data_IF_160641942738
#
_entry.id   IF_160641942738
#
_cell.length_a   1.000
_cell.length_b   1.000
_cell.length_c   1.000
_cell.angle_alpha   90.00
_cell.angle_beta   90.00
_cell.angle_gamma   90.00
#
_symmetry.space_group_name_H-M   'P 1'
#
loop_
_entity.id
_entity.type
_entity.pdbx_description
1 polymer ?
#
# COMPACT_ATOMS: atom_id res chain seq x y z
N UNK A 1 17.13 -0.51 15.08
CA UNK A 1 17.10 1.16 15.78
C UNK A 1 18.73 1.52 15.29
N UNK A 2 18.50 2.63 14.27
CA UNK A 2 19.24 3.53 13.76
C UNK A 2 19.86 4.97 14.65
N UNK A 3 21.04 4.82 14.27
CA UNK A 3 21.78 5.85 15.36
C UNK A 3 22.09 6.80 14.42
N UNK A 4 22.07 8.09 14.34
CA UNK A 4 22.60 9.03 12.80
C UNK A 4 22.85 10.02 13.36
N UNK A 5 24.58 10.52 12.91
CA UNK A 5 25.62 10.73 12.96
C UNK A 5 25.98 12.19 12.54
N UNK A 6 25.46 12.42 10.96
CA UNK A 6 25.76 13.30 10.32
C UNK A 6 25.79 13.37 9.12
N UNK A 7 27.05 14.25 8.44
CA UNK A 7 27.81 14.50 7.06
C UNK A 7 28.52 13.93 7.54
N UNK A 8 29.58 13.48 6.29
CA UNK A 8 30.78 12.91 6.16
C UNK A 8 32.12 13.52 6.23
N UNK A 9 32.98 13.64 7.43
CA UNK A 9 34.22 14.00 7.27
C UNK A 9 35.31 12.85 6.89
N UNK A 10 36.56 13.26 6.24
CA UNK A 10 37.31 12.65 4.91
C UNK A 10 37.88 11.28 5.79
N UNK A 11 37.52 10.71 6.81
CA UNK A 11 37.96 9.91 7.99
C UNK A 11 37.59 8.31 7.28
N UNK A 12 38.87 7.61 7.45
CA UNK A 12 39.00 6.07 7.26
C UNK A 12 37.80 5.02 7.52
N UNK A 13 38.05 4.23 6.71
CA UNK A 13 36.68 3.10 6.89
C UNK A 13 36.66 2.40 7.78
N UNK A 14 37.97 1.94 8.15
CA UNK A 14 38.22 1.30 9.67
C UNK A 14 38.24 2.21 11.23
N UNK A 15 39.12 3.33 10.73
CA UNK A 15 38.26 4.69 11.57
C UNK A 15 36.77 4.65 12.59
N UNK A 16 36.20 4.75 11.49
CA UNK A 16 34.70 5.22 11.23
C UNK A 16 34.03 3.96 12.06
N UNK A 17 34.54 2.37 11.87
CA UNK A 17 33.89 1.30 12.07
C UNK A 17 34.45 1.11 13.79
N UNK A 18 36.15 1.58 14.47
CA UNK A 18 36.32 1.80 15.53
C UNK A 18 35.89 2.67 16.28
N UNK A 19 35.33 4.06 15.72
CA UNK A 19 34.52 4.89 16.45
C UNK A 19 33.42 4.92 16.61
N UNK A 20 32.40 3.59 15.84
CA UNK A 20 30.94 3.29 16.09
C UNK A 20 30.82 2.13 17.19
N UNK A 21 32.08 1.30 16.91
CA UNK A 21 32.27 0.53 18.65
C UNK A 21 32.50 0.99 19.39
N UNK A 22 32.97 2.05 19.40
CA UNK A 22 33.52 2.61 20.90
C UNK A 22 32.29 3.41 21.49
N UNK A 23 31.48 4.23 20.22
CA UNK A 23 30.15 4.82 20.93
C UNK A 23 29.23 3.45 21.33
N UNK A 24 28.91 2.57 20.91
CA UNK A 24 28.07 1.47 20.81
C UNK A 24 29.00 0.62 22.96
N UNK A 25 30.15 0.70 22.45
CA UNK A 25 30.82 0.24 23.93
C UNK A 25 30.15 0.89 25.10
N UNK A 26 30.11 2.53 25.09
CA UNK A 26 29.55 3.22 26.33
C UNK A 26 28.37 3.23 26.67
N UNK A 27 27.47 2.13 26.17
CA UNK A 27 26.31 1.83 26.58
C UNK A 27 26.34 0.34 26.38
N UNK A 28 27.10 -0.52 26.69
CA UNK A 28 27.42 -1.78 27.03
C UNK A 28 28.67 -1.60 28.15
N UNK A 29 28.73 -1.22 28.95
CA UNK A 29 29.59 -0.89 30.23
C UNK A 29 31.15 -1.27 29.92
N UNK A 30 31.29 -0.60 28.79
CA UNK A 30 32.87 -0.55 28.20
C UNK A 30 33.22 -2.15 27.38
N UNK A 31 32.33 -2.70 27.45
CA UNK A 31 32.25 -4.23 26.14
C UNK A 31 32.27 -3.95 24.79
N UNK A 32 33.42 -3.83 24.22
CA UNK A 32 33.39 -3.96 22.20
C UNK A 32 32.91 -5.30 21.27
N UNK A 33 33.14 -6.43 22.68
CA UNK A 33 32.54 -7.73 22.14
C UNK A 33 30.92 -7.33 22.11
N UNK A 34 30.33 -6.94 22.66
CA UNK A 34 29.12 -6.60 22.62
C UNK A 34 28.59 -5.61 21.74
N UNK A 35 29.28 -4.44 22.15
CA UNK A 35 29.13 -3.41 21.03
C UNK A 35 29.19 -3.81 19.56
N UNK A 36 29.70 -4.95 19.10
CA UNK A 36 29.97 -5.60 17.54
C UNK A 36 28.86 -6.60 17.63
N UNK A 37 28.34 -7.21 17.82
CA UNK A 37 27.56 -8.11 18.03
C UNK A 37 25.82 -7.47 18.21
N UNK A 38 25.92 -6.43 18.62
CA UNK A 38 24.61 -5.69 18.71
C UNK A 38 24.70 -4.86 17.26
N UNK A 39 25.94 -4.15 16.76
CA UNK A 39 26.01 -3.58 15.68
C UNK A 39 25.28 -4.49 14.42
N UNK A 40 24.72 -3.86 13.73
CA UNK A 40 23.67 -4.53 12.34
C UNK A 40 24.36 -3.61 11.31
N UNK A 41 24.24 -2.52 11.11
CA UNK A 41 24.71 -1.97 9.43
C UNK A 41 26.07 -0.36 9.94
N UNK A 42 26.92 -0.06 9.31
CA UNK A 42 27.50 0.92 9.20
C UNK A 42 27.39 1.75 8.32
N UNK A 43 26.28 3.04 8.03
CA UNK A 43 26.15 3.66 7.04
C UNK A 43 27.25 4.69 7.06
N UNK A 44 27.86 4.84 6.03
CA UNK A 44 28.89 5.59 5.19
C UNK A 44 29.24 6.36 3.76
N UNK A 45 27.87 5.99 2.94
CA UNK A 45 27.87 6.58 1.70
C UNK A 45 27.24 8.13 1.69
N UNK A 46 25.93 8.05 2.34
CA UNK A 46 25.03 9.31 2.50
C UNK A 46 25.92 10.42 3.66
N UNK A 47 25.90 9.35 4.31
CA UNK A 47 25.81 9.73 6.03
C UNK A 47 26.30 9.24 6.66
N UNK A 48 27.18 9.66 7.75
CA UNK A 48 27.35 8.72 8.62
C UNK A 48 26.41 8.21 9.80
N UNK A 49 26.03 6.95 10.27
CA UNK A 49 25.08 6.39 11.15
C UNK A 49 25.60 5.08 11.03
N UNK A 50 24.89 4.19 12.30
CA UNK A 50 24.73 2.81 12.51
C UNK A 50 23.52 2.55 12.63
N UNK A 51 22.98 1.79 12.40
CA UNK A 51 22.11 0.42 12.73
C UNK A 51 22.24 -0.53 14.15
N UNK A 52 21.71 -0.38 15.15
CA UNK A 52 22.10 -1.30 16.14
C UNK A 52 20.71 -1.82 16.72
N UNK A 53 21.55 -2.83 17.21
CA UNK A 53 19.97 -4.55 17.92
C UNK A 53 20.01 -3.68 19.73
N UNK A 54 19.36 -2.32 19.97
CA UNK A 54 19.41 -1.97 21.43
C UNK A 54 17.93 -2.27 22.20
N UNK A 55 18.47 -2.12 23.18
CA UNK A 55 17.33 -2.30 24.39
C UNK A 55 16.78 -0.60 24.39
N UNK A 56 15.49 -0.50 25.01
CA UNK A 56 15.05 0.99 24.99
C UNK A 56 16.19 1.89 25.85
N UNK A 57 16.75 1.35 27.02
CA UNK A 57 17.45 1.79 27.79
C UNK A 57 18.83 1.99 27.24
N UNK A 58 19.17 1.47 26.43
CA UNK A 58 20.39 1.70 25.66
C UNK A 58 20.77 2.30 24.89
N UNK A 59 19.50 2.66 23.84
CA UNK A 59 18.94 3.58 22.70
C UNK A 59 18.93 4.27 23.58
N UNK A 60 18.40 4.99 24.76
CA UNK A 60 17.88 6.11 25.11
C UNK A 60 19.52 6.82 25.58
N UNK A 61 20.59 5.55 26.19
CA UNK A 61 21.39 6.20 26.91
C UNK A 61 22.65 6.53 25.43
N UNK A 62 22.55 6.09 24.51
CA UNK A 62 23.50 6.47 23.43
C UNK A 62 23.13 7.60 23.08
N UNK A 63 21.46 8.23 22.73
CA UNK A 63 20.94 9.20 22.00
C UNK A 63 22.02 10.48 22.77
N UNK A 64 21.24 10.40 24.06
CA UNK A 64 21.64 11.40 25.30
C UNK A 64 23.02 11.54 25.12
N UNK A 65 23.80 10.58 25.59
CA UNK A 65 25.75 11.09 25.61
C UNK A 65 25.96 11.47 24.28
N UNK A 66 25.63 11.42 23.27
CA UNK A 66 26.38 11.85 22.32
C UNK A 66 25.45 13.05 21.18
N UNK A 67 24.10 13.24 21.48
CA UNK A 67 23.11 13.76 20.89
C UNK A 67 22.93 13.71 19.58
N UNK A 68 22.82 12.21 19.18
CA UNK A 68 22.15 11.69 18.08
C UNK A 68 20.87 11.35 17.79
N UNK A 69 20.15 10.98 16.70
CA UNK A 69 19.28 10.75 16.75
C UNK A 69 19.07 8.96 16.41
N UNK A 70 17.74 8.47 16.90
CA UNK A 70 17.30 7.04 16.42
C UNK A 70 16.19 6.18 16.68
N UNK A 71 15.88 5.56 15.50
CA UNK A 71 14.53 5.37 15.66
C UNK A 71 13.88 3.61 15.69
N UNK A 72 12.76 3.01 15.65
CA UNK A 72 12.29 1.87 15.04
C UNK A 72 10.96 2.20 13.61
N UNK A 73 10.52 0.99 12.93
CA UNK A 73 10.58 0.64 11.98
C UNK A 73 9.38 -0.40 11.57
N UNK A 74 8.07 -0.21 10.37
CA UNK A 74 6.84 -0.74 10.10
C UNK A 74 5.95 -0.46 8.42
N UNK A 75 4.88 -0.73 8.14
CA UNK A 75 4.08 -0.87 6.93
C UNK A 75 2.86 -0.40 6.25
N UNK A 76 2.32 0.04 4.92
CA UNK A 76 0.94 0.39 4.72
C UNK A 76 0.38 0.36 3.20
N UNK A 77 -0.90 0.33 2.62
CA UNK A 77 -1.32 0.02 0.90
C UNK A 77 -2.60 0.98 0.06
N UNK A 78 -3.48 0.54 -0.97
CA UNK A 78 -3.86 1.34 -2.21
C UNK A 78 -4.90 0.82 -3.33
N UNK A 79 -5.27 1.33 -4.34
CA UNK A 79 -6.28 0.98 -5.21
C UNK A 79 -6.92 2.06 -7.07
N UNK A 80 -8.03 1.87 -7.67
CA UNK A 80 -8.22 1.42 -9.37
C UNK A 80 -8.49 2.28 -10.78
N UNK A 81 -9.51 2.42 -11.29
CA UNK A 81 -9.56 2.37 -12.98
C UNK A 81 -10.52 3.12 -13.72
N UNK A 82 -11.64 3.85 -13.01
CA UNK A 82 -13.03 4.43 -14.11
C UNK A 82 -12.44 5.95 -14.20
N UNK A 83 -11.23 6.32 -13.60
CA UNK A 83 -10.66 7.99 -13.17
C UNK A 83 -10.76 9.39 -14.41
N UNK A 84 -10.26 8.92 -15.53
CA UNK A 84 -9.58 9.11 -16.70
C UNK A 84 -10.96 9.69 -17.11
N UNK A 85 -12.27 9.01 -17.66
CA UNK A 85 -13.50 9.37 -18.04
C UNK A 85 -13.90 10.62 -17.34
N UNK A 86 -14.22 10.43 -16.16
CA UNK A 86 -14.98 10.68 -15.12
C UNK A 86 -14.40 12.03 -14.79
N UNK A 87 -12.84 12.46 -15.22
CA UNK A 87 -12.12 13.84 -15.20
C UNK A 87 -12.43 14.34 -16.23
N UNK A 88 -13.11 13.89 -17.42
CA UNK A 88 -13.61 14.74 -19.01
C UNK A 88 -12.22 14.68 -19.92
N UNK A 89 -10.92 13.54 -19.44
CA UNK A 89 -10.11 13.37 -20.44
C UNK A 89 -10.46 12.19 -21.18
N UNK A 90 -11.07 12.30 -22.32
CA UNK A 90 -12.14 11.30 -23.18
C UNK A 90 -11.08 10.92 -24.48
N UNK A 91 -10.22 11.75 -24.17
CA UNK A 91 -9.11 11.42 -25.72
C UNK A 91 -8.05 12.57 -26.08
N UNK A 92 -6.59 12.41 -26.89
CA UNK A 92 -5.57 13.24 -27.24
C UNK A 92 -6.13 14.92 -27.44
N UNK A 93 -6.97 15.23 -28.01
CA UNK A 93 -7.04 16.22 -28.41
C UNK A 93 -7.99 17.29 -26.70
N UNK A 94 -8.85 16.18 -25.68
CA UNK A 94 -9.14 16.74 -24.77
C UNK A 94 -8.36 16.74 -23.74
N UNK A 95 -7.02 16.42 -24.23
CA UNK A 95 -5.90 16.09 -23.14
C UNK A 95 -4.99 17.27 -23.88
N UNK A 96 -5.27 18.54 -24.90
CA UNK A 96 -4.47 19.55 -24.96
C UNK A 96 -4.60 20.44 -24.33
N UNK A 97 -4.04 21.13 -23.41
CA UNK A 97 -3.68 21.82 -22.86
C UNK A 97 -3.27 23.42 -23.58
N UNK A 98 -3.51 24.78 -24.09
CA UNK A 98 -3.61 25.42 -24.70
C UNK A 98 -2.10 25.85 -24.43
N UNK A 99 -1.17 25.35 -25.42
CA UNK A 99 0.18 26.07 -25.14
C UNK A 99 0.85 24.90 -24.80
N UNK A 100 0.88 23.88 -23.81
CA UNK A 100 1.46 22.53 -23.68
C UNK A 100 0.93 20.97 -24.96
N UNK A 101 1.82 20.41 -25.19
CA UNK A 101 1.80 19.43 -26.39
C UNK A 101 2.22 17.97 -25.50
N UNK A 102 0.84 17.38 -25.68
CA UNK A 102 0.51 15.70 -25.29
C UNK A 102 1.08 15.19 -25.95
N UNK A 103 1.68 15.68 -27.19
CA UNK A 103 2.35 14.50 -28.49
C UNK A 103 3.82 13.92 -28.27
N UNK A 104 4.30 14.41 -27.11
CA UNK A 104 5.71 13.87 -26.99
C UNK A 104 5.87 12.82 -25.84
N UNK A 105 4.79 12.30 -25.23
CA UNK A 105 4.86 11.43 -23.94
C UNK A 105 5.76 10.13 -24.23
N UNK A 106 6.64 10.54 -25.28
CA UNK A 106 7.34 9.13 -25.54
C UNK A 106 8.42 9.40 -25.09
N UNK A 107 8.71 11.12 -24.96
CA UNK A 107 10.28 10.69 -24.56
C UNK A 107 10.25 11.01 -23.01
N UNK A 108 8.95 11.24 -22.35
CA UNK A 108 9.06 11.73 -20.83
C UNK A 108 9.05 9.58 -19.96
N UNK A 109 9.63 10.06 -18.78
CA UNK A 109 10.37 8.77 -18.07
C UNK A 109 9.39 9.12 -16.76
N UNK A 110 8.55 8.19 -16.48
CA UNK A 110 8.08 8.14 -15.63
C UNK A 110 8.81 7.43 -13.98
N UNK A 111 8.74 7.42 -13.12
CA UNK A 111 9.43 6.93 -12.43
C UNK A 111 8.57 6.59 -10.91
N UNK A 112 8.31 4.66 -10.84
CA UNK A 112 7.50 4.18 -9.32
C UNK A 112 8.19 3.67 -8.65
N UNK A 113 8.03 4.38 -7.07
CA UNK A 113 8.66 3.89 -6.22
C UNK A 113 7.72 2.89 -5.19
N UNK A 114 7.59 1.58 -5.04
CA UNK A 114 6.52 0.88 -4.90
C UNK A 114 6.77 -0.61 -4.68
N UNK A 115 5.80 -1.77 -4.73
CA UNK A 115 6.47 -2.95 -4.82
C UNK A 115 6.82 -3.33 -6.04
N UNK A 116 7.16 -3.10 -6.82
CA UNK A 116 7.38 -3.67 -7.85
C UNK A 116 6.38 -3.08 -9.50
N UNK A 117 6.75 -4.32 -10.10
CA UNK A 117 5.87 -4.56 -11.45
C UNK A 117 5.41 -5.84 -11.89
N UNK A 118 4.31 -6.27 -12.21
CA UNK A 118 4.17 -7.61 -13.26
C UNK A 118 4.18 -7.11 -14.69
N UNK A 119 5.17 -7.30 -15.25
CA UNK A 119 5.54 -6.71 -16.78
C UNK A 119 4.90 -7.66 -18.28
N UNK A 120 4.31 -8.55 -17.58
CA UNK A 120 3.22 -9.15 -18.48
C UNK A 120 1.68 -8.89 -18.57
N UNK A 121 1.77 -7.61 -17.94
CA UNK A 121 0.26 -7.08 -18.21
C UNK A 121 0.59 -6.61 -19.59
N UNK A 122 -0.89 -6.53 -20.07
CA UNK A 122 -1.35 -5.94 -21.27
C UNK A 122 -1.15 -4.40 -21.36
N UNK A 123 -1.45 -3.77 -19.77
CA UNK A 123 -1.25 -2.72 -19.80
C UNK A 123 0.80 -1.75 -19.88
N UNK A 124 1.37 -2.40 -19.65
CA UNK A 124 2.59 -2.12 -20.30
C UNK A 124 3.47 -2.76 -21.58
N UNK A 125 2.56 -3.16 -22.67
CA UNK A 125 2.80 -3.74 -23.65
C UNK A 125 3.94 -2.49 -24.86
N UNK A 126 4.39 -2.74 -25.95
CA UNK A 126 5.55 -1.65 -26.27
C UNK A 126 5.15 -1.17 -27.58
N UNK A 127 3.99 -2.24 -28.12
CA UNK A 127 3.42 -1.83 -29.60
C UNK A 127 3.65 -0.81 -30.08
N UNK A 128 4.11 0.08 -31.63
CA UNK A 128 4.37 1.06 -32.23
C UNK A 128 4.76 1.88 -30.80
N UNK A 129 5.74 2.23 -29.73
CA UNK A 129 6.18 3.16 -29.14
C UNK A 129 7.69 3.13 -29.63
N UNK A 130 8.55 4.41 -30.45
CA UNK A 130 9.64 4.33 -30.52
C UNK A 130 10.39 3.80 -29.70
N UNK A 131 12.17 3.44 -30.14
CA UNK A 131 13.30 3.15 -29.37
C UNK A 131 13.28 3.95 -28.23
N UNK A 132 14.22 3.53 -26.87
CA UNK A 132 14.12 4.11 -25.41
C UNK A 132 14.90 5.47 -25.93
N UNK A 133 14.84 6.55 -24.96
CA UNK A 133 15.55 7.62 -25.34
C UNK A 133 17.03 7.46 -25.16
N UNK A 134 17.88 8.08 -25.68
CA UNK A 134 19.32 7.57 -25.55
C UNK A 134 19.56 8.56 -24.45
N UNK A 135 19.03 9.57 -23.75
CA UNK A 135 19.21 10.25 -22.41
C UNK A 135 19.10 9.22 -21.07
N UNK A 136 18.32 7.93 -21.20
CA UNK A 136 17.97 6.76 -19.87
C UNK A 136 19.51 6.24 -19.57
N UNK A 137 19.42 6.21 -18.49
CA UNK A 137 20.53 5.66 -17.86
C UNK A 137 20.35 4.71 -17.00
N UNK A 138 19.29 4.15 -16.80
CA UNK A 138 19.22 3.26 -15.83
C UNK A 138 18.63 1.83 -16.69
N UNK A 139 18.86 0.75 -15.97
CA UNK A 139 18.48 -0.71 -16.46
C UNK A 139 17.69 -1.52 -16.22
N UNK A 140 18.02 -2.65 -16.81
CA UNK A 140 16.51 -4.07 -16.37
C UNK A 140 17.47 -5.11 -15.21
N UNK A 141 17.51 -4.81 -13.90
CA UNK A 141 17.79 -5.50 -13.00
C UNK A 141 17.51 -7.32 -13.02
N UNK A 142 18.06 -7.90 -12.89
CA UNK A 142 17.82 -9.81 -13.07
C UNK A 142 17.77 -10.07 -11.69
N UNK A 143 16.19 -11.26 -11.26
CA UNK A 143 16.48 -11.66 -10.51
C UNK A 143 15.34 -13.09 -10.25
N UNK A 144 14.86 -13.11 -9.32
CA UNK A 144 13.88 -14.60 -9.23
C UNK A 144 12.58 -13.89 -10.30
N UNK A 145 12.00 -14.92 -11.16
CA UNK A 145 11.19 -14.46 -11.99
C UNK A 145 11.21 -13.44 -13.11
N UNK A 146 12.46 -13.07 -13.34
CA UNK A 146 12.59 -11.43 -13.76
C UNK A 146 14.04 -11.42 -14.33
N UNK A 147 13.97 -11.18 -15.74
CA UNK A 147 15.50 -10.80 -16.39
C UNK A 147 15.40 -9.98 -17.05
N UNK A 148 16.78 -9.41 -17.72
CA UNK A 148 16.97 -8.03 -18.32
C UNK A 148 16.17 -8.21 -19.30
N UNK A 149 15.85 -9.04 -20.07
CA UNK A 149 14.81 -9.00 -21.38
C UNK A 149 13.32 -8.99 -21.23
N UNK A 150 13.08 -8.81 -19.78
CA UNK A 150 12.25 -8.02 -19.21
C UNK A 150 11.17 -6.98 -19.49
N UNK A 151 12.38 -6.07 -19.61
CA UNK A 151 12.11 -4.72 -19.93
C UNK A 151 11.78 -4.71 -21.63
N UNK A 152 10.80 -3.59 -21.80
CA UNK A 152 10.69 -3.60 -23.53
C UNK A 152 10.44 -1.81 -23.74
N UNK A 153 10.14 -1.70 -24.79
CA UNK A 153 10.33 0.24 -24.86
C UNK A 153 9.00 0.94 -24.37
N UNK A 154 8.81 0.32 -23.08
CA UNK A 154 7.32 0.46 -22.50
C UNK A 154 8.21 0.26 -20.75
N UNK A 155 8.25 -0.29 -20.41
CA UNK A 155 9.01 -0.52 -18.82
C UNK A 155 10.52 -0.62 -19.63
N UNK A 156 11.23 0.13 -19.15
CA UNK A 156 12.50 1.13 -19.97
C UNK A 156 13.53 0.30 -18.69
N UNK A 157 12.97 0.28 -17.31
CA UNK A 157 13.78 0.13 -16.52
C UNK A 157 13.37 -0.69 -15.40
N UNK A 158 14.01 -1.34 -14.33
CA UNK A 158 13.14 -1.88 -13.53
C UNK A 158 14.01 -2.28 -12.49
N UNK A 159 14.36 -2.42 -11.18
CA UNK A 159 15.03 -2.13 -10.37
C UNK A 159 14.54 -2.78 -8.98
N UNK A 160 15.62 -3.20 -7.79
CA UNK A 160 14.71 -3.30 -6.66
C UNK A 160 15.87 -3.16 -5.36
N UNK A 161 15.34 -2.98 -4.47
CA UNK A 161 16.22 -2.77 -3.14
C UNK A 161 15.19 -3.02 -1.80
N UNK A 162 16.12 -4.18 -1.43
CA UNK A 162 15.83 -5.25 -0.04
C UNK A 162 16.87 -4.87 1.06
N UNK A 163 17.70 -4.16 0.87
CA UNK A 163 19.07 -4.25 2.03
C UNK A 163 18.49 -3.24 3.19
N UNK A 164 16.88 -2.46 3.22
CA UNK A 164 16.64 -2.27 4.41
C UNK A 164 15.92 -3.51 5.25
N UNK A 165 15.26 -4.00 3.89
CA UNK A 165 14.14 -5.00 4.13
C UNK A 165 14.91 -6.38 4.96
N UNK A 166 16.23 -6.29 4.68
CA UNK A 166 16.89 -7.54 4.58
C UNK A 166 17.74 -7.19 6.33
N UNK A 167 18.01 -5.85 6.77
CA UNK A 167 18.66 -5.70 7.74
C UNK A 167 17.73 -5.84 8.88
N UNK A 168 16.15 -5.41 8.87
CA UNK A 168 15.20 -5.33 10.24
C UNK A 168 14.01 -6.70 10.35
N UNK A 169 13.90 -7.37 9.04
CA UNK A 169 13.00 -9.04 8.90
C UNK A 169 14.35 -9.92 9.02
N UNK A 170 13.91 -10.77 9.45
CA UNK A 170 14.34 -12.24 10.05
C UNK A 170 14.29 -13.13 8.74
N UNK A 171 15.24 -13.82 8.72
CA UNK A 171 15.71 -14.73 6.92
C UNK A 171 14.20 -15.24 6.70
N UNK A 172 13.13 -15.89 8.08
CA UNK A 172 12.21 -16.88 8.09
C UNK A 172 10.91 -16.25 7.05
N UNK A 173 10.63 -15.09 7.15
CA UNK A 173 9.58 -14.73 6.44
C UNK A 173 10.18 -14.67 4.78
N UNK A 174 9.19 -15.53 3.90
CA UNK A 174 8.91 -15.94 2.62
C UNK A 174 8.56 -14.64 1.50
N UNK A 175 9.56 -13.73 1.18
CA UNK A 175 9.91 -12.81 0.35
C UNK A 175 9.06 -13.73 -1.07
N UNK A 176 8.52 -13.18 -1.70
CA UNK A 176 7.80 -13.57 -2.69
C UNK A 176 8.57 -13.70 -4.01
N UNK A 177 9.11 -12.49 -4.34
CA UNK A 177 10.34 -12.43 -5.34
C UNK A 177 11.31 -11.43 -5.00
N UNK A 178 12.55 -11.95 -5.26
CA UNK A 178 13.74 -11.26 -4.90
C UNK A 178 13.97 -10.63 -6.30
N UNK A 179 13.65 -9.91 -6.72
CA UNK A 179 13.66 -8.78 -7.65
C UNK A 179 12.70 -7.77 -8.37
N UNK A 180 12.74 -7.19 -9.39
CA UNK A 180 11.62 -6.12 -9.47
C UNK A 180 10.23 -6.54 -9.43
N UNK A 181 9.89 -7.71 -9.77
CA UNK A 181 8.61 -8.13 -10.07
C UNK A 181 7.10 -8.11 -8.81
N UNK A 182 6.36 -7.46 -9.25
CA UNK A 182 5.54 -7.04 -8.09
C UNK A 182 5.03 -8.85 -7.32
N UNK A 183 4.63 -8.63 -6.28
CA UNK A 183 4.08 -9.60 -5.45
C UNK A 183 2.86 -9.15 -4.89
N UNK A 184 2.69 -8.12 -4.55
CA UNK A 184 1.75 -7.43 -3.82
C UNK A 184 0.00 -7.32 -5.19
N UNK A 185 0.68 -6.67 -5.67
CA UNK A 185 -0.41 -6.14 -7.13
C UNK A 185 -0.11 -4.33 -6.96
N UNK A 186 0.10 -4.19 -6.12
CA UNK A 186 0.00 -2.60 -5.96
C UNK A 186 1.14 -1.80 -6.82
N UNK A 187 2.13 -1.93 -6.84
CA UNK A 187 2.89 -1.33 -7.89
C UNK A 187 2.36 -1.24 -9.13
N UNK A 188 2.48 -2.32 -9.44
CA UNK A 188 1.52 -2.92 -11.03
C UNK A 188 0.34 -1.81 -11.01
N UNK A 189 -0.45 -1.81 -10.80
CA UNK A 189 -1.90 -1.30 -10.47
C UNK A 189 -1.26 0.51 -10.37
N UNK A 190 -0.30 1.18 -9.59
CA UNK A 190 -0.66 2.66 -9.11
C UNK A 190 0.36 2.92 -10.74
N UNK A 191 1.16 1.80 -11.37
CA UNK A 191 2.27 2.84 -12.81
C UNK A 191 0.77 2.27 -13.64
N UNK A 192 -0.32 1.37 -13.95
CA UNK A 192 -1.05 1.59 -14.68
C UNK A 192 -2.31 2.54 -14.65
N UNK A 193 -2.72 2.95 -13.74
CA UNK A 193 -3.30 4.33 -13.59
C UNK A 193 -2.54 5.51 -13.96
N UNK A 194 -1.31 5.44 -13.78
CA UNK A 194 -0.53 6.74 -14.39
C UNK A 194 0.20 6.47 -16.01
N UNK A 195 0.46 5.38 -16.02
CA UNK A 195 0.70 5.03 -17.38
C UNK A 195 0.29 3.93 -18.30
N UNK A 196 -0.77 3.55 -17.83
CA UNK A 196 -1.17 2.23 -18.96
C UNK A 196 -1.15 2.31 -20.07
N UNK A 197 -1.09 1.38 -21.51
CA UNK A 197 -1.89 1.42 -22.12
C UNK A 197 -2.87 1.25 -22.35
N UNK A 198 -3.58 1.76 -23.67
CA UNK A 198 -4.92 1.23 -23.52
C UNK A 198 -5.21 -0.06 -23.67
N UNK A 199 -6.03 -0.77 -23.02
CA UNK A 199 -6.55 -2.06 -23.27
C UNK A 199 -8.16 -2.08 -23.22
N UNK A 200 -8.79 -2.38 -24.24
CA UNK A 200 -10.05 -2.36 -24.46
C UNK A 200 -11.21 -3.62 -23.73
N UNK A 201 -10.83 -3.92 -23.05
CA UNK A 201 -11.23 -5.52 -22.48
C UNK A 201 -10.99 -5.12 -21.40
N UNK A 202 -11.12 -4.83 -20.44
CA UNK A 202 -10.37 -5.25 -18.87
C UNK A 202 -11.73 -4.91 -18.27
N UNK A 203 -11.58 -5.91 -17.43
CA UNK A 203 -12.76 -5.76 -16.37
C UNK A 203 -12.05 -7.15 -15.20
N UNK A 204 -12.92 -6.55 -13.82
CA UNK A 204 -13.04 -7.45 -12.83
C UNK A 204 -14.17 -8.50 -12.76
N UNK A 205 -13.18 -9.62 -13.03
CA UNK A 205 -14.24 -10.77 -12.93
C UNK A 205 -15.53 -10.50 -13.59
N UNK A 206 -15.75 -9.76 -14.80
CA UNK A 206 -17.67 -9.14 -14.79
C UNK A 206 -17.86 -7.50 -14.44
N UNK A 207 -17.15 -7.50 -13.39
CA UNK A 207 -17.33 -5.70 -12.83
C UNK A 207 -16.46 -4.52 -14.02
N UNK A 208 -16.61 -3.70 -13.88
CA UNK A 208 -16.49 -2.39 -14.51
C UNK A 208 -15.75 -2.79 -15.64
N UNK A 209 -16.87 -3.52 -16.79
CA UNK A 209 -16.28 -3.71 -17.79
C UNK A 209 -15.76 -2.56 -19.11
N UNK A 210 -14.89 -2.42 -19.71
CA UNK A 210 -14.59 -1.55 -20.43
C UNK A 210 -13.44 -1.30 -21.03
N UNK A 211 -12.93 -0.28 -21.58
CA UNK A 211 -11.79 0.39 -21.81
C UNK A 211 -10.73 0.69 -20.54
N UNK A 212 -9.34 0.62 -20.22
CA UNK A 212 -8.92 1.14 -19.47
C UNK A 212 -7.89 1.43 -19.64
N UNK A 213 -7.06 2.60 -19.48
CA UNK A 213 -5.88 3.28 -19.43
C UNK A 213 -5.33 4.19 -18.62
N UNK A 214 -3.54 4.48 -18.63
CA UNK A 214 -3.34 5.15 -17.84
C UNK A 214 -3.50 7.10 -18.47
N UNK A 215 -3.25 8.16 -17.41
CA UNK A 215 -2.86 9.07 -17.89
C UNK A 215 -2.58 10.04 -18.62
N UNK A 216 -1.05 8.82 -19.10
CA UNK A 216 0.15 9.58 -19.89
C UNK A 216 0.15 7.85 -21.01
N UNK A 217 -0.59 7.23 -21.38
CA UNK A 217 -0.72 5.88 -21.66
C UNK A 217 1.07 5.72 -22.83
N UNK A 218 1.56 6.55 -23.53
CA UNK A 218 2.74 6.84 -24.12
C UNK A 218 3.90 6.82 -23.26
N UNK A 219 3.77 7.31 -22.52
CA UNK A 219 4.74 7.73 -21.43
C UNK A 219 5.61 6.63 -20.94
N UNK A 220 7.41 6.57 -20.50
CA UNK A 220 7.76 5.27 -20.45
C UNK A 220 8.03 5.20 -18.96
N UNK A 221 7.91 4.13 -18.52
CA UNK A 221 8.02 3.59 -17.17
C UNK A 221 9.51 2.96 -16.84
N UNK A 222 9.64 3.38 -15.53
CA UNK A 222 10.95 3.00 -15.12
C UNK A 222 10.17 2.78 -12.93
N UNK A 223 10.73 1.38 -13.12
CA UNK A 223 10.31 0.48 -11.53
C UNK A 223 11.22 0.54 -10.64
N UNK A 224 11.49 0.69 -9.07
CA UNK A 224 11.91 1.04 -7.94
C UNK A 224 11.53 0.29 -7.12
N UNK A 225 11.71 -1.19 -7.06
CA UNK A 225 10.78 -1.73 -6.01
C UNK A 225 11.48 -1.48 -4.71
N UNK A 226 10.46 -1.09 -3.79
CA UNK A 226 11.59 -0.64 -2.48
C UNK A 226 10.60 -1.22 -1.31
N UNK A 227 8.98 -1.49 -1.20
CA UNK A 227 7.95 -1.92 -1.06
C UNK A 227 8.34 -3.39 -0.68
N UNK A 228 7.87 -4.24 0.04
CA UNK A 228 7.90 -6.01 0.48
C UNK A 228 7.04 -6.42 1.09
N UNK A 229 7.25 -7.70 1.50
CA UNK A 229 5.74 -7.94 3.02
C UNK A 229 5.68 -7.74 3.88
N UNK A 230 6.38 -6.47 4.52
CA UNK A 230 6.45 -6.25 6.20
C UNK A 230 6.79 -4.52 6.14
N UNK A 231 6.77 -3.96 4.58
CA UNK A 231 6.95 -2.30 4.26
C UNK A 231 7.67 -1.88 3.58
N UNK A 232 7.84 -0.51 3.58
CA UNK A 232 8.82 0.27 2.42
C UNK A 232 10.03 0.97 3.80
N UNK A 233 10.97 0.45 3.01
CA UNK A 233 12.06 0.81 3.78
C UNK A 233 12.78 2.32 3.89
N UNK A 234 12.78 3.24 4.39
CA UNK A 234 13.75 4.13 4.34
C UNK A 234 15.28 4.58 3.65
N UNK A 235 15.71 4.13 3.76
CA UNK A 235 17.59 2.76 3.31
C UNK A 235 16.96 2.82 1.66
N UNK A 236 15.71 1.82 1.60
CA UNK A 236 15.75 1.28 0.23
C UNK A 236 15.00 2.30 -0.56
N UNK A 237 14.05 3.48 0.12
CA UNK A 237 13.73 4.28 -0.96
C UNK A 237 14.59 5.57 -1.11
N UNK A 238 15.42 5.82 0.00
CA UNK A 238 16.45 6.44 -0.46
C UNK A 238 17.66 6.12 -1.67
N UNK A 239 17.91 4.91 -1.83
CA UNK A 239 18.58 4.33 -2.24
C UNK A 239 17.49 4.52 -3.60
N UNK A 240 16.26 4.42 -4.17
CA UNK A 240 14.90 4.41 -5.09
C UNK A 240 15.45 6.01 -5.78
N UNK A 241 15.73 6.64 -4.88
CA UNK A 241 15.24 8.44 -5.36
C UNK A 241 16.91 8.70 -5.81
N UNK A 242 17.85 8.28 -4.93
CA UNK A 242 19.28 8.17 -6.15
C UNK A 242 19.39 7.95 -7.26
N UNK A 243 18.87 6.36 -7.62
CA UNK A 243 19.14 5.98 -8.27
C UNK A 243 18.08 6.46 -9.63
N UNK A 244 16.85 6.99 -9.20
CA UNK A 244 16.10 7.30 -10.14
C UNK A 244 16.77 8.72 -10.77
N UNK A 245 17.26 9.76 -10.03
CA UNK A 245 17.83 11.06 -10.23
C UNK A 245 18.76 10.81 -11.23
N UNK A 246 19.54 9.76 -10.71
CA UNK A 246 20.68 9.41 -11.94
C UNK A 246 20.77 9.08 -12.79
N UNK A 247 19.18 7.96 -13.06
CA UNK A 247 19.00 7.00 -14.54
C UNK A 247 18.33 8.24 -15.12
N UNK A 248 17.77 9.54 -14.74
CA UNK A 248 17.00 10.76 -15.40
C UNK A 248 15.92 10.55 -15.65
N UNK A 249 14.71 9.71 -14.75
CA UNK A 249 13.44 9.89 -14.85
C UNK A 249 13.01 11.67 -14.52
N UNK A 250 12.03 11.81 -15.29
CA UNK A 250 11.22 13.25 -15.12
C UNK A 250 10.37 13.43 -13.85
N UNK A 251 9.59 12.85 -13.62
CA UNK A 251 8.11 12.65 -13.06
C UNK A 251 8.85 11.16 -11.53
N UNK A 252 8.56 11.84 -10.53
CA UNK A 252 8.49 10.34 -9.38
C UNK A 252 6.96 10.12 -9.09
N UNK A 253 6.70 9.10 -9.49
CA UNK A 253 4.94 8.50 -8.27
C UNK A 253 5.15 7.40 -7.21
N UNK A 254 4.80 7.89 -6.07
CA UNK A 254 5.09 7.71 -4.86
C UNK A 254 3.87 7.34 -4.53
N UNK A 255 3.18 6.75 -4.32
CA UNK A 255 1.81 5.92 -3.40
C UNK A 255 2.00 5.21 -1.94
N UNK A 256 3.33 5.99 -0.96
CA UNK A 256 3.55 5.14 -0.42
C UNK A 256 4.00 6.50 0.96
N UNK A 257 3.87 6.80 2.26
CA UNK A 257 3.95 7.92 2.51
C UNK A 257 3.99 7.12 4.43
N UNK A 258 4.72 8.49 4.90
CA UNK A 258 5.10 7.42 6.93
C UNK A 258 3.74 7.58 7.00
N UNK A 259 4.07 7.10 8.53
CA UNK A 259 2.05 6.96 9.34
C UNK A 259 2.41 8.60 9.75
N UNK A 260 0.93 8.47 10.16
CA UNK A 260 -0.01 10.09 10.56
C UNK A 260 0.24 9.75 12.12
N UNK A 261 0.33 10.80 13.14
CA UNK A 261 0.90 12.80 11.77
C UNK A 261 2.42 12.64 11.60
N UNK A 262 2.58 13.13 10.41
CA UNK A 262 3.99 13.11 9.98
C UNK A 262 4.74 14.17 10.88
N UNK A 263 6.00 13.32 10.81
CA UNK A 263 7.09 14.69 11.33
C UNK A 263 7.74 15.26 10.52
N UNK A 264 9.01 16.02 10.99
CA UNK A 264 9.69 17.03 10.49
C UNK A 264 10.14 16.28 8.66
N UNK A 265 10.26 17.41 8.57
CA UNK A 265 11.00 17.08 6.92
C UNK A 265 12.42 16.32 6.47
N UNK A 266 13.36 16.99 7.64
CA UNK A 266 14.38 16.46 7.50
C UNK A 266 14.59 14.96 8.41
N UNK A 267 13.74 14.48 8.94
CA UNK A 267 13.04 13.42 9.42
C UNK A 267 12.66 12.24 8.58
N UNK A 268 12.06 12.57 7.53
CA UNK A 268 11.68 12.07 6.43
C UNK A 268 11.86 11.35 5.19
N UNK A 269 12.04 10.60 4.79
CA UNK A 269 12.71 9.74 3.82
C UNK A 269 12.44 10.29 2.55
N UNK A 270 11.01 10.39 2.47
CA UNK A 270 10.52 10.86 1.51
C UNK A 270 10.96 12.21 1.01
N UNK A 271 10.50 13.12 2.09
CA UNK A 271 10.68 14.68 1.87
C UNK A 271 12.32 15.11 1.54
N UNK A 272 13.17 14.38 2.05
CA UNK A 272 14.29 13.94 1.98
C UNK A 272 15.01 13.75 0.44
N UNK A 273 14.36 12.92 0.05
CA UNK A 273 14.83 11.97 -1.45
C UNK A 273 13.75 12.90 -2.17
N UNK A 274 12.65 13.75 -2.26
CA UNK A 274 12.18 14.59 -3.35
C UNK A 274 12.59 15.89 -2.73
N UNK A 275 13.25 16.76 -2.18
CA UNK A 275 14.30 17.66 -2.26
C UNK A 275 15.15 17.25 -2.70
N UNK A 276 15.88 16.70 -2.82
CA UNK A 276 16.93 16.21 -4.19
C UNK A 276 16.20 15.96 -5.07
N UNK A 277 15.18 15.04 -5.46
CA UNK A 277 14.66 14.68 -7.14
C UNK A 277 14.20 16.41 -7.71
N UNK A 278 13.33 17.40 -6.79
CA UNK A 278 13.31 18.37 -6.59
C UNK A 278 14.46 19.26 -7.35
N UNK A 279 15.37 19.40 -6.57
CA UNK A 279 16.44 20.27 -7.07
C UNK A 279 17.17 19.54 -8.34
N UNK A 280 16.90 18.41 -8.55
CA UNK A 280 17.44 18.15 -10.13
C UNK A 280 16.31 18.57 -10.93
N UNK A 281 15.00 19.23 -10.93
CA UNK A 281 14.16 19.27 -11.96
C UNK A 281 13.21 18.48 -11.93
N UNK A 282 13.19 16.89 -11.10
CA UNK A 282 11.68 16.20 -11.19
C UNK A 282 11.12 16.22 -10.26
N UNK A 283 10.05 16.26 -10.58
CA UNK A 283 8.76 16.10 -9.63
C UNK A 283 8.51 15.31 -9.26
N UNK A 284 8.04 15.33 -7.89
CA UNK A 284 7.36 14.17 -7.11
C UNK A 284 5.72 14.52 -6.80
N UNK A 285 5.17 13.51 -7.02
CA UNK A 285 3.60 13.35 -6.63
C UNK A 285 3.52 11.92 -5.80
N UNK A 286 3.03 12.41 -5.05
CA UNK A 286 3.33 11.65 -3.49
C UNK A 286 1.31 11.71 -3.02
N UNK A 287 1.05 10.50 -2.52
CA UNK A 287 -0.49 9.99 -1.40
C UNK A 287 -0.34 10.86 -0.38
N UNK A 288 -1.72 11.22 -0.35
CA UNK A 288 -1.75 11.91 1.32
C UNK A 288 -1.65 11.38 2.85
N UNK A 289 -1.92 10.20 2.15
CA UNK A 289 -2.39 8.83 3.33
C UNK A 289 -3.99 9.31 3.61
N UNK A 290 -4.26 7.36 3.74
CA UNK A 290 -5.69 7.10 4.08
C UNK A 290 -5.47 6.89 5.69
N UNK A 291 -5.63 7.94 7.06
CA UNK A 291 -5.50 7.95 7.76
C UNK A 291 -7.22 8.38 7.84
N UNK A 292 -7.30 9.22 7.95
CA UNK A 292 -8.40 9.95 7.46
C UNK A 292 -8.93 10.72 8.65
N UNK A 293 -8.12 11.08 9.78
CA UNK A 293 -8.09 11.66 11.06
C UNK A 293 -7.76 13.42 10.70
N UNK A 294 -8.12 14.81 11.37
CA UNK A 294 -7.88 16.00 10.85
C UNK A 294 -6.76 15.93 11.19
N UNK A 295 -5.69 16.44 10.26
CA UNK A 295 -4.31 16.68 10.61
C UNK A 295 -3.24 15.62 10.52
N UNK A 296 -3.83 14.19 9.74
CA UNK A 296 -3.45 13.41 9.32
C UNK A 296 -2.67 13.04 8.38
N UNK A 297 -2.61 14.31 7.25
CA UNK A 297 -2.16 13.76 6.41
C UNK A 297 -0.69 13.98 6.21
N UNK A 298 -0.27 13.06 5.13
CA UNK A 298 1.32 12.85 4.90
C UNK A 298 2.07 13.46 3.98
N UNK A 299 3.25 13.38 3.43
CA UNK A 299 3.99 13.98 2.57
C UNK A 299 3.41 15.17 2.14
N UNK A 300 3.61 16.12 2.98
CA UNK A 300 3.52 17.29 3.43
C UNK A 300 4.24 18.59 3.04
N UNK A 301 5.58 17.73 2.50
CA UNK A 301 7.20 18.36 2.09
C UNK A 301 6.64 19.89 1.18
N UNK A 302 6.52 20.92 1.12
CA UNK A 302 6.40 22.28 0.18
C UNK A 302 7.18 21.97 -1.48
N UNK A 303 7.90 21.53 -1.47
CA UNK A 303 8.56 20.60 -2.75
C UNK A 303 7.78 19.66 -3.45
N UNK A 304 6.77 19.10 -2.73
CA UNK A 304 5.82 18.07 -3.80
C UNK A 304 4.63 18.23 -4.03
N UNK A 305 3.87 17.33 -4.72
CA UNK A 305 2.40 17.53 -4.97
C UNK A 305 1.82 16.62 -4.53
N UNK A 306 1.25 16.88 -3.11
CA UNK A 306 0.33 15.77 -1.84
C UNK A 306 -1.27 15.64 -2.59
N UNK A 307 -1.52 14.55 -2.79
CA UNK A 307 -2.43 13.83 -3.28
C UNK A 307 -3.58 13.56 -2.56
N UNK A 308 -5.11 14.30 -2.46
CA UNK A 308 -5.88 13.33 -1.24
C UNK A 308 -6.48 12.67 -2.71
N UNK A 309 -7.25 11.67 -1.94
CA UNK A 309 -8.68 10.64 -2.48
C UNK A 309 -9.49 11.39 -2.78
N UNK A 310 -10.59 10.56 -3.44
CA UNK A 310 -12.16 11.37 -3.71
C UNK A 310 -12.74 10.22 -4.54
N UNK A 311 -13.92 10.17 -4.43
CA UNK A 311 -15.23 8.93 -5.03
C UNK A 311 -14.92 9.52 -6.34
N UNK A 312 -15.19 8.45 -7.30
CA UNK A 312 -16.02 8.71 -8.48
C UNK A 312 -17.34 8.94 -8.82
N UNK A 313 -17.91 8.85 -9.88
CA UNK A 313 -19.59 8.51 -10.24
C UNK A 313 -20.10 7.47 -10.20
N UNK A 314 -19.35 6.14 -9.51
CA UNK A 314 -19.66 4.88 -10.16
C UNK A 314 -19.32 4.17 -8.57
N UNK A 315 -20.89 3.22 -8.38
CA UNK A 315 -20.42 2.54 -7.13
C UNK A 315 -20.87 1.11 -7.68
N UNK A 316 -20.04 -0.20 -6.58
CA UNK A 316 -20.56 -1.22 -6.89
C UNK A 316 -21.35 -1.92 -5.98
N UNK A 317 -22.80 -1.44 -6.26
CA UNK A 317 -23.75 -2.03 -5.40
C UNK A 317 -24.32 -3.24 -5.47
N UNK A 318 -24.99 -3.69 -4.11
CA UNK A 318 -25.20 -4.99 -3.61
C UNK A 318 -26.58 -5.03 -3.11
N UNK A 319 -27.36 -5.22 -3.40
CA UNK A 319 -28.92 -4.82 -2.90
C UNK A 319 -29.30 -6.65 -2.22
N UNK A 320 -29.92 -5.68 -0.89
CA UNK A 320 -30.15 -6.28 0.19
C UNK A 320 -31.52 -6.41 0.43
N UNK A 321 -32.80 -7.49 -0.02
CA UNK A 321 -34.38 -7.38 0.15
C UNK A 321 -34.69 -8.73 2.03
N UNK A 322 -34.93 -7.93 2.26
CA UNK A 322 -35.75 -8.49 3.85
C UNK A 322 -36.79 -9.26 3.38
N UNK A 323 -37.23 -10.38 4.36
CA UNK A 323 -38.75 -10.86 4.13
C UNK A 323 -40.10 -9.77 3.75
N UNK A 324 -39.92 -8.50 4.71
CA UNK A 324 -40.79 -7.72 4.51
C UNK A 324 -41.09 -6.95 3.31
N UNK A 325 -40.29 -7.18 2.30
CA UNK A 325 -40.21 -6.15 1.26
C UNK A 325 -39.17 -5.17 1.21
N UNK A 326 -38.59 -5.11 2.52
CA UNK A 326 -37.65 -3.57 2.78
C UNK A 326 -36.50 -3.50 2.01
N UNK A 327 -36.18 -3.12 0.97
CA UNK A 327 -34.71 -3.34 0.09
C UNK A 327 -34.00 -2.11 0.76
N UNK A 328 -32.76 -2.49 0.87
CA UNK A 328 -31.43 -1.77 1.46
C UNK A 328 -30.43 -1.76 0.44
N UNK A 329 -29.85 -0.92 -0.52
CA UNK A 329 -28.79 -0.81 -1.23
C UNK A 329 -27.21 -0.97 -0.22
N UNK A 330 -26.55 -1.54 -0.03
CA UNK A 330 -25.40 -1.70 0.22
C UNK A 330 -23.58 -1.59 -0.66
N UNK A 331 -22.78 -1.98 -0.32
CA UNK A 331 -22.11 -2.09 -1.49
C UNK A 331 -21.09 -3.54 -1.26
N UNK A 332 -20.45 -4.04 -2.21
CA UNK A 332 -19.71 -5.00 -2.65
C UNK A 332 -19.06 -5.56 -3.92
N UNK A 333 -17.83 -5.69 -4.05
CA UNK A 333 -17.11 -6.43 -5.29
C UNK A 333 -17.40 -8.23 -5.18
N UNK A 334 -18.12 -8.63 -4.66
CA UNK A 334 -18.77 -9.66 -4.64
C UNK A 334 -19.57 -10.47 -6.02
N UNK A 335 -19.01 -10.95 -6.55
CA UNK A 335 -19.93 -11.85 -7.50
C UNK A 335 -20.96 -13.01 -7.15
N UNK A 336 -21.03 -13.11 -5.56
CA UNK A 336 -21.98 -14.06 -5.71
C UNK A 336 -23.13 -13.88 -4.66
N UNK A 337 -24.14 -14.71 -5.86
CA UNK A 337 -25.75 -13.92 -5.69
C UNK A 337 -26.43 -14.85 -4.47
N UNK A 338 -26.81 -14.72 -3.76
CA UNK A 338 -28.08 -15.29 -3.17
C UNK A 338 -29.09 -16.54 -4.09
N UNK A 339 -28.80 -17.67 -4.25
CA UNK A 339 -29.62 -18.42 -5.45
C UNK A 339 -31.09 -18.67 -4.45
N UNK A 340 -31.23 -18.24 -3.51
CA UNK A 340 -32.39 -18.80 -2.78
C UNK A 340 -32.49 -17.71 -1.20
N UNK A 341 -33.54 -17.07 -0.38
CA UNK A 341 -33.50 -16.77 0.32
C UNK A 341 -33.40 -17.02 2.05
N UNK A 342 -32.82 -17.09 2.72
CA UNK A 342 -32.21 -17.86 4.25
C UNK A 342 -32.29 -16.78 5.11
N UNK A 343 -32.88 -17.39 6.36
CA UNK A 343 -33.13 -16.20 7.47
C UNK A 343 -31.78 -15.45 8.11
N UNK A 344 -31.92 -14.37 8.00
CA UNK A 344 -30.78 -13.24 8.43
C UNK A 344 -31.03 -13.42 10.54
N UNK A 345 -29.78 -13.31 10.98
CA UNK A 345 -29.47 -13.38 11.84
C UNK A 345 -28.58 -11.99 12.47
N UNK A 346 -28.60 -11.57 14.13
CA UNK A 346 -27.56 -11.14 14.41
C UNK A 346 -26.56 -11.93 14.41
N UNK A 347 -25.09 -11.75 14.43
CA UNK A 347 -24.02 -12.36 14.54
C UNK A 347 -23.44 -12.99 16.36
N UNK A 348 -24.23 -11.83 17.09
CA UNK A 348 -24.51 -12.00 18.08
C UNK A 348 -25.54 -13.18 19.00
N UNK A 349 -25.84 -13.38 18.03
CA UNK A 349 -26.92 -14.80 18.53
C UNK A 349 -26.08 -15.90 17.82
N UNK A 350 -25.44 -15.99 17.10
CA UNK A 350 -24.83 -17.35 16.20
C UNK A 350 -23.48 -17.07 17.57
N UNK A 351 -23.17 -17.02 18.79
CA UNK A 351 -22.33 -16.62 19.69
C UNK A 351 -21.49 -18.61 20.09
N UNK A 352 -20.28 -18.75 19.90
CA UNK A 352 -19.83 -19.90 20.76
C UNK A 352 -19.31 -19.30 22.25
N UNK A 353 -19.64 -20.25 22.63
CA UNK A 353 -20.21 -20.34 24.30
C UNK A 353 -18.57 -20.28 24.93
N UNK A 354 -17.52 -19.46 24.66
CA UNK A 354 -16.36 -19.03 25.06
C UNK A 354 -15.89 -17.68 24.58
N UNK A 355 -17.06 -17.06 23.92
CA UNK A 355 -17.14 -15.61 23.73
C UNK A 355 -18.54 -15.18 23.50
N UNK A 356 -18.18 -13.86 24.33
CA UNK A 356 -19.55 -12.91 24.17
C UNK A 356 -20.61 -12.64 23.08
N UNK A 357 -21.55 -12.36 23.36
CA UNK A 357 -22.41 -11.91 22.49
C UNK A 357 -22.17 -10.99 21.31
N UNK A 358 -21.38 -9.86 22.05
CA UNK A 358 -20.94 -8.43 21.60
C UNK A 358 -19.53 -8.83 20.43
N UNK A 359 -18.75 -9.43 21.26
CA UNK A 359 -17.23 -10.12 20.58
C UNK A 359 -17.70 -11.09 19.43
N UNK A 360 -18.94 -11.57 19.27
CA UNK A 360 -19.13 -12.65 18.26
C UNK A 360 -19.88 -11.97 17.18
N UNK A 361 -20.40 -10.66 17.86
CA UNK A 361 -21.02 -9.25 16.59
C UNK A 361 -19.86 -9.22 15.79
N UNK A 362 -18.73 -9.04 15.77
CA UNK A 362 -17.49 -8.96 15.06
C UNK A 362 -17.20 -9.92 13.72
N UNK A 363 -17.81 -11.18 14.36
CA UNK A 363 -17.06 -12.02 13.39
C UNK A 363 -16.10 -12.65 12.87
N UNK A 364 -15.53 -12.01 14.43
CA UNK A 364 -13.99 -12.84 14.93
C UNK A 364 -13.65 -14.39 14.75
N UNK A 365 -12.01 -14.45 14.65
CA UNK A 365 -12.00 -16.03 14.74
C UNK A 365 -12.79 -16.69 15.79
N UNK A 366 -12.73 -18.21 15.45
CA UNK A 366 -13.69 -19.35 16.29
C UNK A 366 -14.96 -18.44 17.03
N UNK A 367 -15.05 -17.40 17.12
CA UNK A 367 -16.72 -16.89 18.00
C UNK A 367 -17.83 -17.20 17.47
N UNK A 368 -18.01 -17.97 16.27
CA UNK A 368 -19.14 -18.46 15.78
C UNK A 368 -19.28 -20.13 16.24
N UNK A 369 -20.91 -19.96 16.52
CA UNK A 369 -21.08 -21.56 16.44
C UNK A 369 -21.67 -22.22 15.52
N UNK A 370 -21.01 -23.12 14.85
CA UNK A 370 -21.43 -23.58 13.88
C UNK A 370 -23.18 -24.05 13.24
N UNK A 371 -23.74 -24.50 14.65
CA UNK A 371 -24.97 -25.08 14.42
C UNK A 371 -25.43 -24.01 14.13
N UNK A 372 -25.89 -23.10 15.09
CA UNK A 372 -26.32 -21.52 15.16
C UNK A 372 -26.03 -20.62 13.76
N UNK A 373 -25.04 -20.69 12.97
CA UNK A 373 -24.63 -20.15 11.99
C UNK A 373 -25.38 -20.66 10.67
N UNK A 374 -24.85 -22.31 10.15
CA UNK A 374 -25.26 -23.08 9.24
C UNK A 374 -26.82 -22.65 8.68
N UNK A 375 -26.71 -22.12 7.60
CA UNK A 375 -27.50 -21.76 6.48
C UNK A 375 -28.07 -20.60 6.99
N UNK A 376 -27.88 -19.48 7.48
CA UNK A 376 -27.94 -18.43 7.40
C UNK A 376 -27.15 -17.37 6.92
N UNK A 377 -28.05 -16.33 7.21
CA UNK A 377 -27.33 -14.43 6.48
C UNK A 377 -26.87 -14.09 7.76
N UNK A 378 -25.65 -13.89 7.98
CA UNK A 378 -25.27 -13.33 9.13
C UNK A 378 -24.83 -11.66 9.23
N UNK A 379 -25.74 -10.81 10.10
CA UNK A 379 -25.22 -9.75 10.36
C UNK A 379 -23.70 -9.25 11.28
N UNK A 380 -23.12 -8.96 10.70
CA UNK A 380 -21.02 -9.00 11.40
C UNK A 380 -21.31 -7.60 11.31
N UNK A 381 -20.27 -7.02 12.38
CA UNK A 381 -19.86 -5.25 12.55
C UNK A 381 -18.29 -5.56 12.07
N UNK A 382 -18.19 -4.13 12.06
CA UNK A 382 -15.91 -3.98 11.45
C UNK A 382 -16.26 -2.50 12.40
N UNK A 383 -15.57 -2.48 13.32
CA UNK A 383 -14.85 -1.74 14.19
C UNK A 383 -14.03 -0.72 13.10
N UNK A 384 -13.78 0.18 13.52
CA UNK A 384 -12.78 1.05 12.73
C UNK A 384 -11.26 0.97 13.09
N UNK A 385 -10.76 0.29 14.37
CA UNK A 385 -9.88 0.20 15.14
C UNK A 385 -9.90 -1.40 14.40
N UNK A 386 -10.43 -2.18 14.06
CA UNK A 386 -10.29 -3.35 13.39
C UNK A 386 -9.30 -4.00 12.50
N UNK A 387 -8.13 -4.79 12.85
CA UNK A 387 -6.93 -4.98 12.32
C UNK A 387 -7.33 -6.49 11.51
N UNK A 388 -8.40 -7.08 11.51
CA UNK A 388 -9.21 -8.34 10.76
C UNK A 388 -9.83 -7.67 9.45
N UNK A 389 -9.17 -7.69 8.13
CA UNK A 389 -9.91 -7.77 7.31
C UNK A 389 -11.15 -7.73 6.80
N UNK A 390 -12.00 -7.18 5.66
CA UNK A 390 -13.04 -7.41 6.03
C UNK A 390 -13.98 -8.44 5.11
N UNK A 391 -12.77 -8.86 3.74
CA UNK A 391 -12.45 -10.10 3.53
C UNK A 391 -12.53 -11.50 4.21
N UNK A 392 -12.07 -11.90 5.26
CA UNK A 392 -11.21 -12.54 6.49
C UNK A 392 -12.58 -13.07 6.99
N UNK A 393 -13.04 -11.70 7.55
CA UNK A 393 -14.53 -12.19 8.13
C UNK A 393 -15.74 -12.93 7.23
N UNK A 394 -15.48 -12.93 5.81
CA UNK A 394 -16.65 -13.34 4.82
C UNK A 394 -15.98 -14.70 5.32
N UNK A 395 -14.91 -14.95 5.11
CA UNK A 395 -14.51 -16.45 4.68
C UNK A 395 -14.57 -17.35 6.74
N UNK A 396 -14.96 -15.94 7.59
CA UNK A 396 -15.22 -16.84 9.19
C UNK A 396 -16.45 -16.96 9.21
N UNK A 397 -17.28 -16.60 8.37
CA UNK A 397 -18.51 -16.92 8.16
C UNK A 397 -18.66 -17.68 7.24
N UNK A 398 -18.32 -18.35 5.88
CA UNK A 398 -18.71 -19.22 5.38
C UNK A 398 -18.01 -20.58 6.21
N UNK A 399 -17.04 -20.55 6.73
CA UNK A 399 -16.61 -21.65 7.49
C UNK A 399 -16.87 -22.36 8.87
N UNK A 400 -17.95 -20.84 9.36
CA UNK A 400 -19.04 -21.11 10.22
C UNK A 400 -20.43 -21.67 9.38
N UNK A 401 -20.51 -22.26 7.81
CA UNK A 401 -21.22 -22.36 7.76
C UNK A 401 -22.59 -21.65 7.55
N UNK A 402 -21.69 -19.80 7.31
CA UNK A 402 -23.00 -18.88 7.26
C UNK A 402 -23.53 -18.98 5.12
N UNK A 403 -24.25 -18.90 4.86
CA UNK A 403 -24.75 -18.61 3.64
C UNK A 403 -24.61 -17.42 2.83
N UNK A 404 -24.36 -16.29 3.71
CA UNK A 404 -24.27 -14.78 3.17
C UNK A 404 -24.02 -13.55 4.21
N UNK A 405 -23.18 -12.26 4.38
CA UNK A 405 -23.25 -11.71 5.27
C UNK A 405 -24.04 -10.24 4.63
N UNK A 406 -24.53 -9.21 6.02
CA UNK A 406 -24.30 -8.32 5.59
C UNK A 406 -23.43 -7.56 6.78
N UNK A 407 -22.09 -6.77 6.35
CA UNK A 407 -21.10 -6.14 7.06
C UNK A 407 -21.53 -4.67 7.45
N UNK A 408 -21.51 -4.56 8.39
CA UNK A 408 -21.67 -3.22 9.61
C UNK A 408 -20.49 -2.44 9.56
N UNK A 409 -19.98 -1.58 8.57
CA UNK A 409 -19.34 -0.73 9.00
C UNK A 409 -19.25 0.40 9.96
N UNK A 410 -19.18 0.53 10.92
CA UNK A 410 -18.82 1.68 11.99
C UNK A 410 -18.30 3.13 11.62
N UNK A 411 -17.31 2.87 10.52
CA UNK A 411 -16.77 4.01 10.03
C UNK A 411 -16.90 4.46 8.91
N UNK A 412 -18.42 3.66 8.41
CA UNK A 412 -18.82 4.36 7.25
C UNK A 412 -17.88 5.37 5.84
N UNK A 413 -17.05 4.16 5.29
CA UNK A 413 -15.80 4.68 4.24
C UNK A 413 -16.23 4.82 3.22
N UNK A 414 -17.49 4.24 2.98
CA UNK A 414 -17.94 4.07 1.38
C UNK A 414 -16.74 3.19 0.57
N UNK A 415 -16.73 1.92 0.54
CA UNK A 415 -15.43 1.37 0.36
C UNK A 415 -16.00 -0.40 0.06
N UNK A 416 -16.35 -0.65 -1.25
CA UNK A 416 -16.72 -2.15 -2.27
C UNK A 416 -15.46 -3.08 -1.81
N UNK A 417 -15.45 -4.29 -1.35
CA UNK A 417 -14.52 -4.89 -0.91
C UNK A 417 -14.79 -6.34 -1.42
N UNK A 418 -13.76 -7.28 -2.06
CA UNK A 418 -14.17 -8.68 -2.52
C UNK A 418 -14.54 -9.73 -1.19
N UNK A 419 -15.42 -10.64 -1.54
CA UNK A 419 -15.97 -11.28 -0.46
C UNK A 419 -16.07 -12.76 -0.80
N UNK A 420 -15.86 -13.41 -0.26
CA UNK A 420 -15.87 -15.21 -0.45
C UNK A 420 -17.31 -16.03 -0.73
N UNK A 421 -18.23 -15.39 -0.41
CA UNK A 421 -19.65 -15.38 0.16
C UNK A 421 -20.59 -14.31 -0.31
N UNK A 422 -21.84 -14.84 -1.00
CA UNK A 422 -23.14 -13.30 -1.09
C UNK A 422 -22.82 -11.88 0.42
N UNK A 423 -22.69 -11.11 0.06
CA UNK A 423 -21.94 -10.44 0.60
C UNK A 423 -22.44 -8.57 0.65
N UNK A 424 -22.88 -7.87 1.36
CA UNK A 424 -22.90 -6.61 1.12
C UNK A 424 -22.40 -5.60 2.53
N UNK A 425 -21.68 -4.62 2.45
CA UNK A 425 -21.26 -3.76 3.41
C UNK A 425 -22.45 -2.65 3.42
N UNK A 426 -22.50 -1.99 4.83
CA UNK A 426 -23.85 -1.23 4.91
C UNK A 426 -23.32 -0.19 5.79
N UNK A 427 -23.50 1.16 5.76
CA UNK A 427 -23.40 2.11 7.37
C UNK A 427 -24.43 1.66 8.43
N UNK A 428 -23.80 3.17 9.31
CA UNK A 428 -24.58 2.34 10.71
C UNK A 428 -25.80 2.65 10.73
N UNK A 429 -26.56 3.61 10.12
CA UNK A 429 -27.93 3.65 9.83
C UNK A 429 -28.62 2.44 8.90
N UNK A 430 -28.20 1.99 8.30
CA UNK A 430 -28.95 0.87 7.28
C UNK A 430 -28.81 -0.60 7.97
N UNK A 431 -27.58 -0.86 8.86
CA UNK A 431 -26.98 -1.67 9.84
C UNK A 431 -28.08 -1.57 10.60
N UNK A 432 -28.29 -0.91 11.87
CA UNK A 432 -29.44 -0.57 12.80
C UNK A 432 -30.81 -0.62 12.49
N UNK A 433 -31.11 -0.47 11.04
CA UNK A 433 -32.82 -0.51 10.31
C UNK A 433 -32.78 -2.40 10.71
N UNK A 434 -31.65 -2.82 10.11
CA UNK A 434 -31.77 -4.49 9.74
C UNK A 434 -31.56 -4.78 11.09
N UNK A 435 -31.08 -4.52 11.65
CA UNK A 435 -30.75 -5.41 13.36
C UNK A 435 -32.35 -5.28 14.09
N UNK A 436 -32.93 -3.75 13.87
CA UNK A 436 -33.96 -3.63 14.52
C UNK A 436 -34.90 -4.43 14.01
N UNK A 437 -34.79 -4.91 12.23
CA UNK A 437 -36.00 -5.54 11.59
C UNK A 437 -35.56 -7.00 12.23
N UNK A 438 -34.48 -7.42 12.39
CA UNK A 438 -34.42 -9.08 13.19
C UNK A 438 -35.08 -9.03 14.41
N UNK A 439 -34.70 -8.21 15.25
CA UNK A 439 -35.61 -7.88 17.19
C UNK A 439 -36.77 -8.10 16.75
N UNK A 440 -37.36 -7.23 15.85
CA UNK A 440 -38.62 -7.33 15.63
C UNK A 440 -39.56 -8.88 14.97
N UNK A 441 -39.76 -9.27 13.84
CA UNK A 441 -39.32 -10.67 13.47
C UNK A 441 -39.55 -11.16 14.37
N UNK A 442 -38.66 -11.73 15.45
CA UNK A 442 -38.43 -12.52 16.74
C UNK A 442 -39.29 -12.07 17.94
N UNK A 443 -40.50 -11.08 18.06
CA UNK A 443 -41.19 -11.14 18.85
C UNK A 443 -42.72 -10.89 18.82
N UNK A 444 -43.15 -11.70 17.19
CA UNK A 444 -44.32 -12.31 16.12
C UNK A 444 -44.13 -13.70 15.99
N UNK A 445 -42.88 -14.76 16.94
CA UNK A 445 -43.03 -16.18 16.61
C UNK A 445 -43.10 -16.27 18.09
#
# INVERSE_FOLDING_TARGET
MDLYMGSKNGDDRDEILMQNHQMLASVHSGSIEQAQESHIYSYRHGFRAFAAKLTDLQAFQISNAWSRFGFPNLKRSLHTTHSWDFMGLLGEETMEITGFSTKNQVNVIVGFIDTGIWPESPSFNDANMPPVPARWKGHCESGEAFNASTCNRKLIGARYYKSGYEAEEDSTNIVSFRSPRDSSGHGSHTTSIAAGRYVSNMTYKGLASGGARGGAPMARIAVYKTCWDSGCYDVDLLAAFDDAIRDGVNILSLSLGPDAPQGDYFSDAISVGSFHAARHGILVVASAGNEGNPGSATNLAPWMITVAASSTDRDFTSDIILENGAKFTGESLSLFEMKASARIISASEAYAGYFTPYQSSYCLESSLNRTKARGKVLVCRHAESSTESKMVKSMLVKNAGGVGMVLIDDADKDIAVPFVIPSAIVGQKIGNHILSHIKRTRLVL
#
